data_IF_809576429658
#
_entry.id   IF_809576429658
#
_cell.length_a   1.000
_cell.length_b   1.000
_cell.length_c   1.000
_cell.angle_alpha   90.00
_cell.angle_beta   90.00
_cell.angle_gamma   90.00
#
_symmetry.space_group_name_H-M   'P 1'
#
loop_
_entity.id
_entity.type
_entity.pdbx_description
1 polymer ?
#
# COMPACT_ATOMS: atom_id res chain seq x y z
N UNK A 1 -7.60 -0.16 -20.11
CA UNK A 1 -6.31 -0.51 -19.11
C UNK A 1 -6.68 -0.56 -17.94
N UNK A 2 -6.57 -1.53 -17.29
CA UNK A 2 -7.09 -1.94 -15.37
C UNK A 2 -5.58 -1.16 -15.08
N UNK A 3 -6.35 -0.33 -13.91
CA UNK A 3 -5.65 0.35 -12.94
C UNK A 3 -5.60 -0.47 -11.06
N UNK A 4 -4.52 -0.46 -10.64
CA UNK A 4 -4.76 -1.36 -9.31
C UNK A 4 -4.14 0.22 -8.40
N UNK A 5 -5.39 0.11 -7.52
CA UNK A 5 -5.21 1.06 -5.98
C UNK A 5 -4.48 -0.05 -5.43
N UNK A 6 -2.83 0.30 -4.71
CA UNK A 6 -2.13 -0.38 -4.04
C UNK A 6 -1.75 0.69 -2.61
N UNK A 7 -1.72 0.02 -1.50
CA UNK A 7 -1.06 0.52 -0.41
C UNK A 7 -0.55 -0.83 0.37
N UNK A 8 0.26 -0.45 1.18
CA UNK A 8 0.70 -1.21 2.08
C UNK A 8 1.31 -0.73 3.93
N UNK A 9 0.99 -1.68 4.30
CA UNK A 9 1.77 -1.47 6.15
C UNK A 9 2.94 -2.30 6.43
N UNK A 10 3.86 -1.45 7.26
CA UNK A 10 4.87 -2.01 6.93
C UNK A 10 5.58 -2.16 8.94
N UNK A 11 6.62 -2.54 9.21
CA UNK A 11 6.94 -2.15 10.75
C UNK A 11 7.79 -1.66 10.95
N UNK A 12 7.85 -0.77 10.14
CA UNK A 12 8.10 0.73 10.38
C UNK A 12 8.76 1.36 9.37
N UNK A 13 9.84 2.56 9.28
CA UNK A 13 9.76 3.41 8.15
C UNK A 13 10.94 3.43 7.61
N UNK A 14 12.01 2.94 7.68
CA UNK A 14 13.02 2.69 7.03
C UNK A 14 13.63 1.49 6.79
N UNK A 15 13.68 1.03 5.63
CA UNK A 15 13.76 0.35 4.61
C UNK A 15 15.90 -0.58 5.07
N UNK A 16 16.65 0.18 5.33
CA UNK A 16 17.78 0.67 5.78
C UNK A 16 17.79 -0.28 7.37
N UNK A 17 16.68 -0.25 8.59
CA UNK A 17 16.73 -0.24 9.59
C UNK A 17 15.56 -1.78 9.74
N UNK A 18 15.62 -2.24 8.39
CA UNK A 18 15.61 -3.82 8.06
C UNK A 18 13.62 -3.88 8.40
N UNK A 19 13.13 -2.73 8.09
CA UNK A 19 11.71 -2.90 8.45
C UNK A 19 11.55 -3.67 7.06
N UNK A 20 10.17 -4.26 7.33
CA UNK A 20 9.46 -5.22 6.04
C UNK A 20 7.98 -5.04 5.97
N UNK A 21 7.37 -5.39 4.90
CA UNK A 21 5.80 -5.46 4.85
C UNK A 21 5.09 -6.14 6.07
N UNK A 22 4.29 -5.76 5.97
CA UNK A 22 3.15 -6.64 7.01
C UNK A 22 1.99 -6.62 6.45
N UNK A 23 1.01 -5.71 5.70
CA UNK A 23 -0.12 -5.72 5.18
C UNK A 23 -0.11 -5.33 3.36
N UNK A 24 -0.58 -5.93 2.76
CA UNK A 24 -0.52 -5.29 0.66
C UNK A 24 -1.91 -5.29 0.21
N UNK A 25 -2.73 -4.38 0.00
CA UNK A 25 -4.01 -3.73 -0.42
C UNK A 25 -3.86 -3.45 -1.65
N UNK A 26 -4.68 -4.35 -2.73
CA UNK A 26 -4.86 -3.63 -4.33
C UNK A 26 -6.34 -3.88 -4.44
N UNK A 27 -7.20 -2.85 -5.08
CA UNK A 27 -8.43 -2.81 -5.26
C UNK A 27 -8.31 -2.71 -6.68
N UNK A 28 -8.63 -3.38 -8.05
CA UNK A 28 -8.77 -3.53 -8.85
C UNK A 28 -10.14 -2.46 -9.82
N UNK A 29 -9.39 -1.32 -10.53
CA UNK A 29 -10.28 -0.67 -11.33
C UNK A 29 -10.16 -0.99 -13.13
N UNK A 30 -11.18 -0.41 -13.78
CA UNK A 30 -11.03 0.01 -14.92
C UNK A 30 -11.74 0.97 -14.80
N UNK A 31 -10.78 1.68 -15.79
CA UNK A 31 -11.21 2.78 -16.30
C UNK A 31 -12.00 3.92 -15.00
N UNK A 32 -11.00 3.65 -13.84
CA UNK A 32 -11.27 4.11 -12.45
C UNK A 32 -12.67 3.92 -11.72
N UNK A 33 -13.24 2.79 -12.31
CA UNK A 33 -14.38 2.40 -11.70
C UNK A 33 -14.43 1.14 -11.54
N UNK A 34 -14.83 1.06 -10.19
CA UNK A 34 -14.44 -0.72 -9.67
C UNK A 34 -14.55 -1.78 -10.13
N UNK A 35 -13.67 -2.67 -10.57
CA UNK A 35 -14.14 -4.12 -11.25
C UNK A 35 -14.32 -5.47 -9.89
N UNK A 36 -14.56 -4.99 -8.28
CA UNK A 36 -14.48 -5.90 -7.41
C UNK A 36 -13.89 -6.71 -6.93
N UNK A 37 -12.40 -7.09 -7.86
CA UNK A 37 -11.31 -7.89 -7.65
C UNK A 37 -10.45 -6.94 -6.83
N UNK A 38 -10.30 -7.62 -5.62
CA UNK A 38 -9.46 -7.16 -4.62
C UNK A 38 -8.54 -8.28 -4.46
N UNK A 39 -7.01 -8.07 -4.20
CA UNK A 39 -5.66 -8.88 -3.32
C UNK A 39 -5.73 -8.00 -1.96
N UNK A 40 -5.51 -8.56 -1.16
CA UNK A 40 -5.38 -8.99 0.24
C UNK A 40 -4.63 -9.09 1.24
N UNK A 41 -3.96 -9.09 1.60
CA UNK A 41 -3.10 -10.03 2.66
C UNK A 41 -2.11 -9.46 3.48
N UNK A 42 -2.60 -9.89 4.66
CA UNK A 42 -1.44 -9.72 5.78
C UNK A 42 -0.40 -10.52 5.69
N UNK A 43 0.57 -10.02 6.07
CA UNK A 43 2.15 -11.15 5.94
C UNK A 43 3.02 -10.82 7.41
N UNK A 44 3.23 -12.20 8.14
CA UNK A 44 4.08 -12.43 8.85
C UNK A 44 5.55 -12.15 8.19
N UNK A 45 6.13 -10.61 8.92
CA UNK A 45 7.71 -10.34 8.66
C UNK A 45 8.51 -10.83 9.07
N UNK A 46 8.90 -11.42 9.82
CA UNK A 46 9.43 -12.44 10.24
C UNK A 46 10.68 -11.83 11.38
N UNK A 47 10.01 -10.60 11.94
CA UNK A 47 10.75 -9.66 13.13
C UNK A 47 9.61 -8.92 13.41
N UNK A 48 10.32 -8.06 14.38
CA UNK A 48 9.57 -7.20 15.76
C UNK A 48 8.85 -6.27 14.82
N UNK A 49 7.71 -5.62 14.87
CA UNK A 49 6.46 -4.66 14.51
C UNK A 49 7.24 -3.32 15.54
N UNK A 50 7.76 -2.17 14.87
CA UNK A 50 7.83 -1.20 15.81
C UNK A 50 6.97 -0.79 16.49
N UNK A 51 6.99 0.19 17.71
CA UNK A 51 5.57 0.59 18.73
C UNK A 51 5.43 1.65 17.84
N UNK A 52 5.74 2.59 17.21
CA UNK A 52 5.29 3.60 16.56
C UNK A 52 4.38 2.88 15.07
N UNK A 53 4.79 2.15 14.56
CA UNK A 53 4.16 1.59 13.61
C UNK A 53 3.05 0.78 14.15
N UNK A 54 2.57 -0.62 15.57
CA UNK A 54 1.56 -0.08 15.94
C UNK A 54 0.41 0.63 16.30
N UNK A 55 1.18 1.68 16.92
CA UNK A 55 0.48 2.87 17.23
C UNK A 55 -0.45 3.50 15.77
N UNK A 56 0.08 3.40 14.62
CA UNK A 56 -0.38 3.68 13.67
C UNK A 56 -1.55 2.62 12.80
N UNK A 57 -0.93 1.71 12.38
CA UNK A 57 -1.72 0.51 11.66
C UNK A 57 -2.78 -0.33 12.76
N UNK A 58 -2.20 -0.45 13.96
CA UNK A 58 -3.03 -1.49 15.00
C UNK A 58 -2.51 -3.11 14.62
N UNK A 59 -1.40 -3.81 14.43
CA UNK A 59 -1.02 -4.81 14.00
C UNK A 59 0.05 -5.23 14.94
N UNK A 60 0.01 -5.92 15.95
CA UNK A 60 0.89 -6.22 16.72
C UNK A 60 1.41 -8.09 16.34
N UNK A 61 2.91 -8.19 16.81
CA UNK A 61 3.63 -9.45 16.73
C UNK A 61 2.66 -10.74 16.47
N UNK A 62 1.87 -10.71 17.64
CA UNK A 62 0.49 -11.64 17.93
C UNK A 62 0.30 -11.81 17.05
N UNK A 63 -0.81 -10.67 16.08
CA UNK A 63 -1.61 -11.18 14.91
C UNK A 63 -1.13 -11.58 13.56
N UNK A 64 0.34 -11.20 13.68
CA UNK A 64 0.72 -11.23 12.40
C UNK A 64 1.46 -12.73 12.57
N UNK A 65 2.35 -13.30 13.59
CA UNK A 65 3.21 -14.71 13.61
C UNK A 65 2.50 -15.67 12.76
N UNK A 66 0.71 -16.07 12.87
CA UNK A 66 0.67 -17.28 12.12
C UNK A 66 0.03 -16.80 10.67
N UNK A 67 0.62 -15.65 10.18
CA UNK A 67 0.60 -14.96 8.99
C UNK A 67 1.16 -15.99 7.78
N UNK A 68 1.03 -16.06 6.49
CA UNK A 68 1.89 -16.07 5.50
C UNK A 68 3.15 -15.03 5.44
N UNK A 69 4.17 -15.73 5.25
CA UNK A 69 5.21 -15.32 4.63
C UNK A 69 5.24 -14.34 3.18
N UNK A 70 6.01 -13.46 2.83
CA UNK A 70 5.90 -12.86 1.43
C UNK A 70 6.19 -13.91 0.61
N UNK A 71 7.32 -14.78 1.07
CA UNK A 71 7.42 -15.80 -0.42
C UNK A 71 6.49 -16.30 -0.80
N UNK A 72 5.62 -16.83 0.17
CA UNK A 72 3.93 -17.37 0.13
C UNK A 72 2.94 -17.34 -0.77
N UNK A 73 3.13 -15.39 -0.44
CA UNK A 73 1.86 -14.66 -1.25
C UNK A 73 2.29 -14.22 -2.55
N UNK A 74 4.18 -13.99 -3.08
CA UNK A 74 4.34 -12.90 -3.99
C UNK A 74 3.75 -13.70 -5.42
N UNK A 75 3.62 -14.84 -5.42
CA UNK A 75 3.15 -15.28 -7.05
C UNK A 75 1.66 -14.75 -7.23
N UNK A 76 0.93 -14.46 -6.56
CA UNK A 76 -0.32 -14.07 -6.53
C UNK A 76 -0.59 -13.08 -6.61
N UNK A 77 0.08 -12.52 -5.75
CA UNK A 77 0.66 -10.49 -6.46
C UNK A 77 1.12 -10.12 -7.08
N UNK A 78 1.95 -10.49 -7.81
CA UNK A 78 2.35 -10.58 -9.17
C UNK A 78 1.53 -10.69 -10.32
N UNK A 79 0.88 -11.82 -9.91
CA UNK A 79 -0.22 -12.17 -11.07
C UNK A 79 -1.18 -11.07 -11.08
N UNK A 80 -1.67 -10.79 -9.49
CA UNK A 80 -2.72 -10.14 -9.77
C UNK A 80 -2.20 -8.33 -10.32
N UNK A 81 -1.32 -7.67 -10.43
CA UNK A 81 -1.16 -6.85 -11.17
C UNK A 81 -0.42 -6.64 -12.17
N UNK A 82 -0.24 -8.26 -12.61
CA UNK A 82 0.70 -8.05 -13.93
C UNK A 82 0.12 -6.73 -15.41
N UNK A 83 0.63 -6.43 -15.76
CA UNK A 83 0.20 -5.71 -17.00
C UNK A 83 -1.09 -4.30 -16.51
N UNK A 84 -0.92 -4.59 -15.31
CA UNK A 84 -1.60 -2.97 -15.18
C UNK A 84 -1.19 -1.50 -14.65
N UNK A 85 -1.86 -0.45 -14.68
CA UNK A 85 -1.29 0.65 -14.23
C UNK A 85 -1.10 0.44 -12.28
N UNK A 86 -0.33 0.69 -11.55
CA UNK A 86 -0.27 0.72 -9.65
C UNK A 86 -0.63 2.29 -9.79
N UNK A 87 -1.51 2.55 -8.82
CA UNK A 87 -2.05 3.78 -8.41
C UNK A 87 -1.51 3.99 -6.70
N UNK A 88 -0.51 4.77 -6.67
CA UNK A 88 -0.14 4.46 -5.02
C UNK A 88 0.06 6.27 -4.47
N UNK A 89 -0.62 6.15 -2.88
CA UNK A 89 -0.11 7.46 -2.32
C UNK A 89 1.31 7.64 -2.10
N UNK A 90 2.35 8.40 -2.31
CA UNK A 90 3.61 8.45 -1.93
C UNK A 90 4.34 7.22 -2.69
N UNK A 91 3.99 7.05 -3.55
CA UNK A 91 5.13 5.67 -4.46
C UNK A 91 6.19 5.13 -3.79
N UNK A 92 6.86 6.13 -4.09
CA UNK A 92 8.44 5.72 -3.73
C UNK A 92 8.67 4.72 -2.64
N UNK A 93 7.76 4.78 -1.00
CA UNK A 93 8.18 4.21 0.37
C UNK A 93 8.01 2.81 -0.43
N UNK A 94 6.13 2.79 -0.74
CA UNK A 94 5.36 1.25 -1.03
C UNK A 94 6.26 0.60 -1.98
N UNK A 95 6.81 0.95 -3.50
CA UNK A 95 7.42 0.41 -4.25
C UNK A 95 9.10 0.29 -3.56
N UNK A 96 9.41 0.78 -2.84
CA UNK A 96 11.00 0.32 -2.41
C UNK A 96 10.49 -0.66 -1.63
N UNK A 97 9.75 -0.62 -0.46
CA UNK A 97 9.35 -2.26 0.32
C UNK A 97 8.88 -2.87 -0.71
N UNK A 98 8.38 -3.08 -1.57
CA UNK A 98 7.71 -4.13 -2.47
C UNK A 98 9.30 -4.32 -3.40
N UNK A 99 9.93 -4.03 -3.81
CA UNK A 99 11.10 -3.91 -4.38
C UNK A 99 12.01 -4.88 -3.56
N UNK A 100 12.11 -4.39 -2.67
CA UNK A 100 13.06 -5.31 -1.55
C UNK A 100 12.74 -6.44 -1.08
N UNK A 101 11.60 -6.59 -0.49
CA UNK A 101 10.73 -8.39 -0.88
C UNK A 101 10.90 -8.98 -2.31
N UNK A 102 10.55 -8.22 -3.35
CA UNK A 102 10.69 -9.11 -4.67
C UNK A 102 11.77 -9.68 -4.70
N UNK A 103 13.24 -8.58 -4.61
CA UNK A 103 14.36 -8.95 -5.09
C UNK A 103 15.16 -9.74 -4.08
N UNK A 104 14.97 -10.25 -3.30
CA UNK A 104 14.91 -11.28 -1.93
C UNK A 104 14.67 -12.27 -2.29
N UNK A 105 13.54 -12.55 -3.02
CA UNK A 105 13.05 -14.15 -2.92
C UNK A 105 13.42 -14.11 -5.33
N UNK A 106 14.27 -13.32 -5.94
CA UNK A 106 14.32 -13.27 -7.27
C UNK A 106 13.54 -13.68 -7.79
N UNK A 107 12.66 -12.45 -7.59
CA UNK A 107 11.14 -12.08 -8.79
C UNK A 107 11.28 -10.53 -9.25
N UNK A 108 10.45 -10.50 -10.19
CA UNK A 108 10.43 -9.71 -11.29
C UNK A 108 10.32 -8.28 -9.88
N UNK A 109 10.70 -7.14 -10.19
CA UNK A 109 10.42 -5.68 -9.42
C UNK A 109 9.70 -5.01 -10.39
N UNK A 110 8.79 -4.54 -9.94
CA UNK A 110 7.91 -3.29 -10.13
C UNK A 110 8.56 -1.89 -11.28
N UNK A 111 8.58 -1.64 -12.11
CA UNK A 111 8.88 -0.96 -12.81
C UNK A 111 8.13 0.42 -12.74
N UNK A 112 9.60 1.43 -12.85
CA UNK A 112 8.27 2.93 -12.27
C UNK A 112 7.11 3.47 -13.57
N UNK A 113 7.77 3.15 -14.77
CA UNK A 113 7.34 3.36 -16.01
C UNK A 113 5.50 3.06 -15.52
N UNK A 114 5.05 1.80 -14.64
CA UNK A 114 3.85 1.37 -14.36
C UNK A 114 3.28 1.94 -13.37
N UNK A 115 4.03 2.79 -12.11
CA UNK A 115 3.60 3.94 -11.15
C UNK A 115 3.11 4.98 -11.35
N UNK A 116 1.99 5.05 -10.98
CA UNK A 116 1.29 6.93 -10.86
C UNK A 116 1.72 6.73 -9.59
N UNK A 117 2.04 8.22 -8.90
CA UNK A 117 2.02 8.33 -7.93
C UNK A 117 0.83 9.53 -7.54
N UNK A 118 0.13 9.16 -7.02
CA UNK A 118 -0.69 10.03 -6.37
C UNK A 118 -0.89 11.25 -5.62
N UNK A 119 0.40 10.79 -4.96
CA UNK A 119 1.08 12.72 -3.92
C UNK A 119 1.69 13.46 -4.86
N UNK A 120 2.07 13.08 -6.11
CA UNK A 120 2.75 14.43 -6.89
C UNK A 120 1.74 14.83 -7.78
N UNK A 121 0.68 14.09 -8.04
CA UNK A 121 -0.43 14.82 -8.76
C UNK A 121 -0.94 15.52 -7.35
N UNK A 122 -1.30 15.24 -6.60
CA UNK A 122 -2.13 16.44 -5.32
C UNK A 122 -1.11 17.87 -5.13
N UNK A 123 0.29 17.08 -5.32
CA UNK A 123 1.03 18.38 -4.75
C UNK A 123 0.84 19.62 -6.34
N UNK A 124 0.78 18.97 -7.60
CA UNK A 124 0.83 19.76 -8.84
C UNK A 124 -0.27 20.73 -8.57
N UNK A 125 -1.79 19.76 -8.25
CA UNK A 125 -3.42 20.38 -8.58
C UNK A 125 -3.29 21.65 -7.25
N UNK A 126 -2.94 21.41 -5.80
CA UNK A 126 -2.61 21.43 -4.69
C UNK A 126 -1.18 22.23 -4.30
N UNK A 127 -0.31 23.24 -4.45
CA UNK A 127 0.70 23.53 -3.99
C UNK A 127 0.46 24.15 -2.33
N UNK A 128 1.97 24.26 -2.11
CA UNK A 128 2.12 24.76 -0.38
C UNK A 128 1.34 24.30 0.88
N UNK A 129 -0.22 22.97 0.55
CA UNK A 129 -0.04 22.58 1.44
C UNK A 129 -0.06 20.71 1.80
N UNK A 130 -0.56 20.74 3.04
CA UNK A 130 -0.39 19.03 3.14
C UNK A 130 -1.07 18.64 2.16
N UNK A 131 -0.94 17.60 1.62
CA UNK A 131 -1.58 16.84 0.52
C UNK A 131 -1.59 14.99 0.63
N UNK A 132 -1.29 15.11 2.27
CA UNK A 132 -1.51 13.27 2.53
C UNK A 132 -2.82 13.02 2.63
N UNK A 133 -3.30 11.48 2.46
CA UNK A 133 -4.75 10.94 2.29
C UNK A 133 -5.64 11.19 3.32
N UNK A 134 -5.45 11.57 4.25
CA UNK A 134 -6.52 12.43 5.45
C UNK A 134 -6.70 13.88 4.28
N UNK A 135 -5.75 14.34 4.05
CA UNK A 135 -6.32 16.03 4.30
C UNK A 135 -6.91 16.35 2.69
N UNK A 136 -6.55 15.22 1.83
CA UNK A 136 -7.05 15.19 0.80
C UNK A 136 -8.58 14.36 0.86
N UNK A 137 -8.84 13.99 1.49
CA UNK A 137 -10.61 13.35 2.09
C UNK A 137 -11.16 14.27 2.76
N UNK A 138 -10.42 15.03 3.07
CA UNK A 138 -10.96 16.09 4.27
C UNK A 138 -11.38 17.23 3.49
N UNK A 139 -10.61 17.37 2.45
CA UNK A 139 -10.55 18.66 1.03
C UNK A 139 -11.99 18.20 0.18
N UNK A 140 -12.06 16.85 0.06
CA UNK A 140 -13.17 16.65 -1.23
C UNK A 140 -14.49 15.94 -0.32
N UNK A 141 -14.31 16.37 1.26
CA UNK A 141 -15.16 15.67 1.87
C UNK A 141 -15.77 14.12 1.92
N UNK A 142 -15.17 13.44 1.80
CA UNK A 142 -14.91 12.11 1.86
C UNK A 142 -15.01 11.58 3.42
N UNK A 143 -15.92 11.22 3.87
CA UNK A 143 -16.06 10.30 5.20
C UNK A 143 -15.01 9.55 5.67
N UNK A 144 -14.05 9.71 6.80
CA UNK A 144 -12.89 9.13 7.31
C UNK A 144 -13.60 8.59 8.53
N UNK A 145 -15.07 8.28 9.06
CA UNK A 145 -14.82 8.00 10.69
C UNK A 145 -14.78 6.36 10.41
N UNK A 146 -14.93 5.72 9.44
CA UNK A 146 -13.97 4.30 9.68
C UNK A 146 -12.43 4.11 9.66
N UNK A 147 -11.75 5.30 9.58
CA UNK A 147 -10.13 5.57 9.20
C UNK A 147 -9.72 5.17 10.99
N UNK A 148 -10.17 4.85 11.73
CA UNK A 148 -9.36 5.40 13.14
C UNK A 148 -7.90 4.53 13.27
N UNK A 149 -7.76 3.76 12.49
CA UNK A 149 -6.15 3.24 12.05
C UNK A 149 -6.01 3.30 10.69
N UNK A 150 -4.75 2.87 10.46
CA UNK A 150 -4.53 2.92 9.01
C UNK A 150 -4.78 1.51 8.82
N UNK A 151 -4.81 0.99 7.84
CA UNK A 151 -5.30 -0.10 6.96
C UNK A 151 -5.60 0.14 5.53
N UNK A 152 -4.14 -0.87 4.97
CA UNK A 152 -4.16 -0.99 3.74
C UNK A 152 -5.62 -0.89 3.08
N UNK A 153 -6.28 -1.98 3.25
CA UNK A 153 -7.65 -1.90 2.37
C UNK A 153 -8.27 -0.61 2.31
N UNK A 154 -8.70 -0.31 3.45
CA UNK A 154 -9.32 1.13 3.29
C UNK A 154 -8.92 2.04 2.86
N UNK A 155 -7.17 2.19 3.29
CA UNK A 155 -7.04 3.73 2.52
C UNK A 155 -6.68 3.50 0.72
N UNK A 156 -6.71 2.17 0.58
CA UNK A 156 -7.12 1.80 -1.50
C UNK A 156 -8.09 2.26 -1.31
N UNK A 157 -8.96 2.22 -0.90
CA UNK A 157 -10.47 2.59 -0.94
C UNK A 157 -10.50 3.99 -0.66
N UNK A 158 -10.20 4.56 -0.16
CA UNK A 158 -9.88 6.15 0.51
C UNK A 158 -9.73 6.91 -0.88
N UNK A 159 -8.52 6.12 -1.82
CA UNK A 159 -7.10 7.21 -2.74
C UNK A 159 -8.20 6.91 -3.94
N UNK A 160 -9.13 5.59 -3.91
CA UNK A 160 -10.29 5.70 -5.13
C UNK A 160 -11.25 6.26 -5.25
N UNK A 161 -11.45 7.22 -4.01
CA UNK A 161 -12.95 8.19 -4.21
C UNK A 161 -11.82 9.54 -4.16
N UNK A 162 -10.95 9.65 -3.97
CA UNK A 162 -9.92 11.44 -4.07
C UNK A 162 -9.77 11.25 -5.24
#
# INVERSE_FOLDING_TARGET
MNEIFLDTETTGLSLQDGHRIIEIACVETKSLITTKKIFHTLINPERKISEDAIKVHGYTDEILKDKKKFIDIADDFIQFIDGKKLIIHNAPIDVSFLNYELRKINKKTIEVKNVIDSLEIARSKFPGGSNSLNNLCKKFNIDLSKRKKHNALLDCELLREV
#
